data_IF_841643636828
#
_entry.id   IF_841643636828
#
_cell.length_a   1.000
_cell.length_b   1.000
_cell.length_c   1.000
_cell.angle_alpha   90.00
_cell.angle_beta   90.00
_cell.angle_gamma   90.00
#
_symmetry.space_group_name_H-M   'P 1'
#
loop_
_entity.id
_entity.type
_entity.pdbx_description
1 polymer ?
#
# COMPACT_ATOMS: atom_id res chain seq x y z
N UNK A 1 -19.08 0.51 13.64
CA UNK A 1 -18.22 1.45 13.78
C UNK A 1 -16.76 -0.14 13.55
N UNK A 2 -16.57 -0.22 12.79
CA UNK A 2 -15.89 -1.20 12.58
C UNK A 2 -13.86 -0.94 12.72
N UNK A 3 -13.54 -1.37 13.95
CA UNK A 3 -12.04 -0.49 14.03
C UNK A 3 -11.21 -1.23 13.46
N UNK A 4 -11.23 -2.32 12.07
CA UNK A 4 -10.56 -3.02 11.64
C UNK A 4 -9.60 -2.11 10.28
N UNK A 5 -10.62 -0.83 10.40
CA UNK A 5 -9.75 -0.15 9.55
C UNK A 5 -8.41 0.36 9.64
N UNK A 6 -8.28 0.12 10.94
CA UNK A 6 -6.78 0.81 11.81
C UNK A 6 -5.90 -0.57 12.61
N UNK A 7 -5.70 -1.50 11.56
CA UNK A 7 -5.30 -2.57 12.09
C UNK A 7 -3.80 -2.34 11.78
N UNK A 8 -2.84 -2.68 12.34
CA UNK A 8 -1.50 -2.79 12.17
C UNK A 8 -0.73 -3.25 11.13
N UNK A 9 -1.76 -4.57 10.47
CA UNK A 9 -1.48 -5.17 9.20
C UNK A 9 -1.66 -4.58 8.39
N UNK A 10 -2.85 -3.24 8.47
CA UNK A 10 -3.18 -3.02 7.21
C UNK A 10 -2.26 -1.59 6.95
N UNK A 11 -1.77 -1.19 7.87
CA UNK A 11 0.04 -0.30 8.23
C UNK A 11 0.74 -1.10 7.57
N UNK A 12 1.16 -2.11 7.78
CA UNK A 12 2.20 -2.74 7.24
C UNK A 12 2.08 -2.60 5.46
N UNK A 13 1.38 -3.19 4.95
CA UNK A 13 0.65 -3.31 4.10
C UNK A 13 0.71 -1.89 3.10
N UNK A 14 0.28 -0.83 3.83
CA UNK A 14 0.63 0.55 2.97
C UNK A 14 2.40 0.97 2.85
N UNK A 15 2.73 0.46 4.11
CA UNK A 15 4.26 0.38 4.09
C UNK A 15 5.14 -0.17 3.29
N UNK A 16 4.47 -1.26 3.12
CA UNK A 16 5.37 -2.27 2.23
C UNK A 16 5.10 -1.61 0.35
N UNK A 17 4.27 -1.45 0.45
CA UNK A 17 3.66 -0.57 -1.44
C UNK A 17 4.31 0.92 -1.49
N UNK A 18 4.58 1.49 0.37
CA UNK A 18 5.58 2.72 -0.29
C UNK A 18 7.34 2.52 -0.12
N UNK A 19 7.67 1.35 0.44
CA UNK A 19 8.85 1.03 0.32
C UNK A 19 9.48 0.52 -1.06
N UNK A 20 8.80 -0.36 -1.47
CA UNK A 20 8.72 -0.90 -2.94
C UNK A 20 9.12 -0.05 -3.94
N UNK A 21 7.65 1.12 -3.71
CA UNK A 21 7.59 2.38 -4.93
C UNK A 21 8.10 3.40 -4.69
N UNK A 22 8.80 3.92 -3.49
CA UNK A 22 9.78 5.16 -3.23
C UNK A 22 8.62 6.12 -2.41
N UNK A 23 9.10 6.85 -1.77
CA UNK A 23 8.55 7.98 -1.28
C UNK A 23 8.08 9.28 -2.20
N UNK A 24 8.93 9.10 -3.15
CA UNK A 24 9.27 10.31 -3.99
C UNK A 24 8.08 10.64 -5.56
N UNK A 25 7.18 9.51 -5.23
CA UNK A 25 5.83 9.87 -6.63
C UNK A 25 4.85 8.83 -6.40
N UNK A 26 3.48 9.23 -6.85
CA UNK A 26 2.39 8.29 -6.66
C UNK A 26 2.23 7.01 -7.65
N UNK A 27 3.36 6.92 -8.87
CA UNK A 27 3.86 6.04 -9.45
C UNK A 27 4.39 5.00 -9.08
N UNK A 28 5.45 5.05 -8.44
CA UNK A 28 5.72 4.25 -7.58
C UNK A 28 4.90 3.39 -6.66
N UNK A 29 3.79 3.98 -5.74
CA UNK A 29 4.05 3.29 -4.76
C UNK A 29 2.05 2.24 -5.52
N UNK A 30 1.70 2.94 -6.56
CA UNK A 30 0.91 2.12 -7.51
C UNK A 30 1.58 0.84 -8.89
N UNK A 31 2.45 1.17 -8.70
CA UNK A 31 3.21 -0.24 -9.03
C UNK A 31 3.81 -1.14 -7.80
N UNK A 32 4.04 -0.54 -7.33
CA UNK A 32 4.46 -1.65 -5.79
C UNK A 32 3.08 -1.98 -5.15
N UNK A 33 1.71 -1.40 -5.45
CA UNK A 33 1.11 -2.19 -4.68
C UNK A 33 0.56 -3.01 -5.87
N UNK A 34 0.56 -2.57 -7.21
CA UNK A 34 0.38 -3.79 -7.95
C UNK A 34 1.00 -5.09 -7.72
N UNK A 35 2.27 -5.59 -7.27
CA UNK A 35 3.13 -6.29 -7.27
C UNK A 35 2.85 -7.06 -6.00
N UNK A 36 2.21 -5.96 -4.98
CA UNK A 36 2.25 -6.70 -4.05
C UNK A 36 0.99 -7.60 -3.89
N UNK A 37 0.22 -6.70 -4.27
CA UNK A 37 -1.41 -7.49 -4.72
C UNK A 37 -1.53 -9.06 -5.32
N UNK A 38 -0.51 -9.01 -6.77
CA UNK A 38 -0.31 -10.31 -7.06
C UNK A 38 0.55 -11.17 -6.35
N UNK A 39 1.45 -10.77 -5.78
CA UNK A 39 2.36 -11.67 -4.69
C UNK A 39 1.24 -12.20 -3.53
N UNK A 40 0.26 -11.34 -2.90
CA UNK A 40 -0.27 -11.72 -1.73
C UNK A 40 -1.82 -12.68 -2.70
N UNK A 41 -1.98 -12.55 -3.58
CA UNK A 41 -3.21 -13.15 -4.20
C UNK A 41 -2.50 -14.85 -4.42
N UNK A 42 -1.66 -15.13 -5.06
CA UNK A 42 -0.89 -16.21 -5.25
C UNK A 42 -0.20 -16.74 -3.75
N UNK A 43 -0.40 -15.84 -2.83
CA UNK A 43 0.07 -16.75 -1.64
C UNK A 43 -1.54 -16.83 -0.72
N UNK A 44 -2.45 -16.43 -0.98
CA UNK A 44 -3.68 -16.35 -0.20
C UNK A 44 -4.11 -17.93 -0.52
N UNK A 45 -4.43 -18.68 -1.56
CA UNK A 45 -4.97 -20.16 -1.42
C UNK A 45 -4.36 -20.77 -0.20
N UNK A 46 -3.19 -20.48 -0.22
CA UNK A 46 -1.98 -21.26 0.65
C UNK A 46 -2.27 -21.12 1.90
N UNK A 47 -2.47 -19.98 2.02
CA UNK A 47 -3.10 -19.40 3.63
C UNK A 47 -4.89 -19.65 3.98
N UNK A 48 -5.41 -20.25 3.33
CA UNK A 48 -6.38 -20.27 3.22
C UNK A 48 -6.85 -21.87 3.60
N UNK A 49 -5.81 -22.76 3.38
CA UNK A 49 -5.86 -24.02 2.89
C UNK A 49 -6.26 -24.56 2.11
N UNK A 50 -5.57 -25.26 0.91
CA UNK A 50 -6.67 -25.21 -0.16
C UNK A 50 -6.36 -26.99 0.28
N UNK A 51 -7.84 -27.51 -0.30
CA UNK A 51 -7.97 -29.03 -0.69
C UNK A 51 -7.70 -29.67 -1.81
N UNK A 52 -6.61 -29.41 -2.01
CA UNK A 52 -6.35 -30.73 -3.90
C UNK A 52 -6.49 -32.13 -3.43
N UNK A 53 -7.18 -32.22 -3.78
CA UNK A 53 -7.43 -33.80 -4.32
C UNK A 53 -7.35 -35.24 -2.86
N UNK A 54 -7.61 -34.57 -1.88
CA UNK A 54 -7.80 -35.60 -0.85
C UNK A 54 -6.78 -35.46 0.57
N UNK A 55 -5.63 -34.18 0.15
CA UNK A 55 -4.64 -33.66 0.75
C UNK A 55 -5.08 -32.73 1.40
N UNK A 56 -5.56 -32.91 3.01
CA UNK A 56 -6.11 -31.47 4.03
C UNK A 56 -4.76 -30.83 4.22
N UNK A 57 -4.21 -29.54 3.46
CA UNK A 57 -3.25 -28.79 3.90
C UNK A 57 -3.63 -28.22 4.87
N UNK A 58 -3.33 -27.97 5.66
CA UNK A 58 -4.11 -27.09 7.12
C UNK A 58 -3.81 -25.46 6.57
N UNK A 59 -4.38 -24.54 6.77
CA UNK A 59 -4.42 -23.54 6.70
C UNK A 59 -2.98 -22.85 7.65
N UNK A 60 -1.95 -22.88 6.88
CA UNK A 60 -1.10 -22.15 8.22
C UNK A 60 -1.20 -20.25 8.10
N UNK A 61 -1.93 -20.31 9.01
CA UNK A 61 -2.22 -18.53 9.45
C UNK A 61 -1.01 -17.60 9.75
N UNK A 62 -0.77 -16.86 9.16
CA UNK A 62 0.28 -15.73 9.06
C UNK A 62 1.47 -15.87 8.04
N UNK A 63 1.16 -16.84 7.02
CA UNK A 63 2.20 -16.74 5.92
C UNK A 63 2.42 -15.53 5.04
N UNK A 64 1.17 -15.32 5.04
CA UNK A 64 1.29 -13.41 4.45
C UNK A 64 1.85 -12.38 5.09
N UNK A 65 1.05 -12.20 6.77
CA UNK A 65 2.50 -11.78 7.60
C UNK A 65 4.00 -11.86 7.65
N UNK A 66 4.43 -13.13 7.38
CA UNK A 66 5.94 -13.60 7.45
C UNK A 66 6.54 -12.91 6.57
N UNK A 67 5.63 -13.23 4.74
CA UNK A 67 6.15 -12.72 3.65
C UNK A 67 5.97 -10.87 3.46
N UNK A 68 4.96 -10.45 4.31
CA UNK A 68 4.89 -8.67 4.06
C UNK A 68 6.23 -8.45 5.42
N UNK A 69 6.58 -9.24 6.80
CA UNK A 69 7.94 -8.57 7.26
C UNK A 69 9.32 -9.10 6.45
N UNK A 70 9.13 -10.03 5.40
CA UNK A 70 10.13 -10.75 4.84
C UNK A 70 10.49 -9.91 3.99
N UNK A 71 9.53 -9.13 3.06
CA UNK A 71 8.90 -7.81 1.80
C UNK A 71 9.81 -6.92 2.10
N UNK A 72 9.75 -6.67 3.48
CA UNK A 72 10.02 -5.20 4.14
C UNK A 72 11.49 -5.29 4.59
N UNK A 73 11.89 -6.07 5.03
CA UNK A 73 13.64 -6.29 5.37
C UNK A 73 13.92 -6.74 3.69
N UNK A 74 14.27 -7.00 2.66
CA UNK A 74 14.36 -7.25 1.21
C UNK A 74 14.41 -5.73 1.26
N UNK A 75 13.13 -4.91 1.08
CA UNK A 75 13.21 -3.84 0.54
C UNK A 75 14.27 -2.51 1.26
N UNK A 76 14.45 -2.84 2.43
CA UNK A 76 15.35 -2.06 3.63
C UNK A 76 16.41 -2.16 2.90
N UNK A 77 16.92 -3.56 2.97
CA UNK A 77 18.60 -3.98 2.44
C UNK A 77 18.68 -3.09 0.92
N UNK A 78 17.78 -3.32 0.01
CA UNK A 78 18.18 -2.63 -1.09
C UNK A 78 18.63 -1.38 -1.89
N UNK A 79 17.78 -0.39 -0.72
CA UNK A 79 18.32 0.88 -0.63
C UNK A 79 16.69 1.51 0.01
N UNK A 80 16.12 2.08 1.23
CA UNK A 80 15.22 2.86 1.85
C UNK A 80 14.70 3.82 1.12
N UNK A 81 15.98 4.31 0.13
CA UNK A 81 15.87 5.69 -0.42
C UNK A 81 15.15 5.62 -1.49
N UNK A 82 14.50 4.78 -1.74
CA UNK A 82 13.33 5.11 -3.35
C UNK A 82 14.17 5.25 -4.54
N UNK A 83 13.02 4.76 -5.76
CA UNK A 83 14.03 4.74 -7.06
C UNK A 83 14.15 6.16 -7.45
N UNK A 84 13.40 7.16 -6.80
CA UNK A 84 13.55 8.71 -7.01
C UNK A 84 14.34 9.70 -6.10
N UNK A 85 15.53 9.03 -6.68
CA UNK A 85 16.73 9.95 -5.98
C UNK A 85 16.83 11.62 -6.42
N UNK A 86 15.53 12.53 -6.06
CA UNK A 86 15.50 13.62 -5.76
C UNK A 86 15.96 14.72 -7.22
N UNK A 87 15.40 13.73 -8.43
CA UNK A 87 15.08 14.54 -9.58
C UNK A 87 14.21 14.45 -10.21
N UNK A 88 13.65 15.64 -10.15
CA UNK A 88 12.53 15.94 -11.66
C UNK A 88 11.52 15.91 -11.94
N UNK A 89 10.83 16.09 -10.83
CA UNK A 89 9.20 15.84 -10.93
C UNK A 89 8.13 17.23 -10.39
N UNK A 90 8.90 17.68 -10.41
CA UNK A 90 8.16 19.28 -9.88
C UNK A 90 7.38 19.50 -10.82
N UNK A 91 6.65 18.92 -11.79
CA UNK A 91 6.03 19.51 -12.89
C UNK A 91 4.62 18.61 -13.28
N UNK A 92 4.70 18.03 -12.53
CA UNK A 92 2.86 17.35 -12.23
C UNK A 92 1.91 17.17 -11.69
N UNK A 93 2.30 17.58 -10.24
CA UNK A 93 0.99 18.04 -9.42
C UNK A 93 0.41 19.21 -9.50
N UNK A 94 -0.16 18.97 -10.66
CA UNK A 94 -1.47 20.30 -10.51
C UNK A 94 -2.58 19.11 -10.90
N UNK A 95 -2.86 17.96 -10.33
CA UNK A 95 -3.80 16.99 -10.09
C UNK A 95 -4.51 16.51 -9.27
N UNK A 96 -5.21 16.95 -8.70
CA UNK A 96 -6.11 16.73 -8.33
C UNK A 96 -6.34 17.09 -6.42
N UNK A 97 -6.98 17.45 -5.51
CA UNK A 97 -8.19 17.98 -5.25
C UNK A 97 -8.86 18.79 -4.83
N UNK A 98 -9.98 19.33 -5.96
CA UNK A 98 -11.14 20.29 -5.58
C UNK A 98 -11.85 20.33 -4.97
N UNK A 99 -11.99 20.61 -3.51
CA UNK A 99 -13.38 20.84 -2.66
C UNK A 99 -13.17 22.67 -2.14
N UNK A 100 -14.72 22.32 -2.14
CA UNK A 100 -15.54 23.25 -1.40
C UNK A 100 -15.51 24.74 -2.04
N UNK A 101 -15.98 25.26 -2.78
CA UNK A 101 -16.04 26.85 -2.95
C UNK A 101 -17.53 26.39 -2.26
N UNK A 102 -17.73 26.76 -1.03
CA UNK A 102 -19.12 27.02 -0.32
C UNK A 102 -18.85 28.78 0.37
N UNK A 103 -19.07 29.39 -0.89
CA UNK A 103 -19.84 30.91 -0.62
C UNK A 103 -20.30 31.27 0.52
N UNK A 104 -20.33 32.64 1.53
CA UNK A 104 -21.06 32.82 2.33
C UNK A 104 -20.31 34.19 3.00
N UNK A 105 -19.68 34.98 2.23
CA UNK A 105 -19.51 36.25 2.43
C UNK A 105 -20.66 37.34 2.24
N UNK A 106 -21.45 37.14 2.85
CA UNK A 106 -22.48 38.85 2.89
C UNK A 106 -22.21 39.43 4.48
N UNK A 107 -20.66 40.10 4.36
CA UNK A 107 -20.28 40.91 5.12
C UNK A 107 -21.42 42.19 4.41
N UNK A 108 -22.59 42.96 5.46
CA UNK A 108 -22.48 44.06 6.04
C UNK A 108 -22.10 45.17 5.14
N UNK A 109 -22.85 45.38 3.90
CA UNK A 109 -23.09 46.92 3.87
C UNK A 109 -24.21 47.68 4.27
N UNK A 110 -24.66 48.88 4.63
CA UNK A 110 -23.86 49.67 5.52
C UNK A 110 -24.88 50.67 6.39
#
# INVERSE_FOLDING_TARGET
MNPKAFSLVYVFQVVAMLAIGGIGTLSGPLIGAAILTIGTELLAPVQEGFTFLGCTVPPIFGFVNVFMALLLIVIMIFKPRGLMNGREIGSFICFSKKEGNSNGNSNIKG
#
